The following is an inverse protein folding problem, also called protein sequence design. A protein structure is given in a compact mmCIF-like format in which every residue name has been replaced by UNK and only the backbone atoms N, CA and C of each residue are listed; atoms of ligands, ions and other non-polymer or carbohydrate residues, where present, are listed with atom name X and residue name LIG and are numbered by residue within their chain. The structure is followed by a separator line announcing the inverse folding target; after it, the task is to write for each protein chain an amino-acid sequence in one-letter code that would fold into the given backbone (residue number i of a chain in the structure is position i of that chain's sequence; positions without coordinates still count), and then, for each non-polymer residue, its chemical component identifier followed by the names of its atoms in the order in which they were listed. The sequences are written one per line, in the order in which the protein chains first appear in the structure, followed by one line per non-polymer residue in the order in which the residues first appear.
data_IF_220942587121
#
_entry.id   IF_220942587121
#
_cell.length_a   1.000
_cell.length_b   1.000
_cell.length_c   1.000
_cell.angle_alpha   90.00
_cell.angle_beta   90.00
_cell.angle_gamma   90.00
#
_symmetry.space_group_name_H-M   'P 1'
#
loop_
_entity.id
_entity.type
_entity.pdbx_description
1 polymer ?
#
# COMPACT_ATOMS: atom_id res chain seq x y z
N UNK A 1 4.67 8.44 -10.36
CA UNK A 1 5.35 9.88 -10.16
C UNK A 1 5.70 10.35 -11.32
N UNK A 2 6.01 9.40 -12.20
CA UNK A 2 6.68 10.43 -13.94
C UNK A 2 5.16 10.50 -14.28
N UNK A 3 3.86 9.80 -14.48
CA UNK A 3 2.94 10.06 -14.74
C UNK A 3 1.71 11.33 -14.21
N UNK A 4 2.06 11.03 -12.37
CA UNK A 4 1.64 12.71 -11.73
C UNK A 4 2.03 13.74 -11.87
N UNK A 5 3.27 13.76 -12.28
CA UNK A 5 4.71 14.77 -12.29
C UNK A 5 4.15 15.20 -13.91
N UNK A 6 3.77 14.71 -14.79
CA UNK A 6 3.17 15.31 -15.85
C UNK A 6 1.53 15.48 -16.38
N UNK A 7 0.65 14.99 -15.45
CA UNK A 7 -0.80 15.58 -15.25
C UNK A 7 -0.46 16.75 -15.23
N UNK A 8 -1.95 16.84 -15.67
CA UNK A 8 -2.91 18.45 -15.82
C UNK A 8 -2.90 19.34 -14.64
N UNK A 9 -3.03 18.12 -13.86
CA UNK A 9 -3.72 18.00 -11.74
C UNK A 9 -2.59 18.33 -11.45
N UNK A 10 -1.15 18.21 -12.19
CA UNK A 10 0.02 18.35 -10.72
C UNK A 10 0.25 19.58 -9.79
N UNK A 11 -0.01 20.49 -10.90
CA UNK A 11 -0.17 21.49 -9.87
C UNK A 11 -0.94 21.78 -8.70
N UNK A 12 -2.57 21.30 -9.01
CA UNK A 12 -3.67 21.61 -8.18
C UNK A 12 -3.25 20.40 -6.90
N UNK A 13 -2.63 19.36 -7.30
CA UNK A 13 -2.10 18.23 -6.18
C UNK A 13 -1.35 18.58 -5.49
N UNK A 14 0.24 19.52 -5.58
CA UNK A 14 0.67 19.87 -4.86
C UNK A 14 0.34 21.73 -4.02
N UNK A 15 -1.01 22.48 -4.67
CA UNK A 15 -1.30 23.33 -3.94
C UNK A 15 -2.75 22.71 -3.32
N UNK A 16 -3.61 21.72 -3.53
CA UNK A 16 -4.75 21.43 -2.51
C UNK A 16 -4.54 20.24 -1.49
N UNK A 17 -3.35 19.49 -1.46
CA UNK A 17 -2.92 18.58 -0.75
C UNK A 17 -1.94 18.56 0.57
N UNK A 18 -2.70 18.88 1.18
CA UNK A 18 -1.58 19.21 2.38
C UNK A 18 -0.69 18.84 2.66
N UNK A 19 -1.18 17.00 2.81
CA UNK A 19 -0.74 15.89 3.52
C UNK A 19 -0.53 14.67 2.23
N UNK A 20 0.96 14.29 1.85
CA UNK A 20 1.55 13.89 0.80
C UNK A 20 2.22 12.61 1.14
N UNK A 21 1.91 11.42 0.57
CA UNK A 21 2.37 10.21 1.15
C UNK A 21 3.39 9.77 -0.10
N UNK A 22 4.75 9.64 -0.05
CA UNK A 22 5.59 8.82 -1.16
C UNK A 22 5.90 7.62 -0.61
N UNK A 23 5.61 6.50 -2.06
CA UNK A 23 6.32 5.34 -1.74
C UNK A 23 7.61 4.71 -1.53
N UNK A 24 8.12 4.14 -1.17
CA UNK A 24 9.84 3.04 -2.05
C UNK A 24 9.59 3.64 -3.60
N UNK A 25 10.57 3.96 -4.24
CA UNK A 25 10.75 4.27 -5.49
C UNK A 25 12.26 4.51 -6.01
N UNK A 26 12.96 2.93 -6.34
CA UNK A 26 13.89 2.60 -6.36
C UNK A 26 14.36 3.23 -7.75
N UNK A 27 13.27 3.16 -9.13
CA UNK A 27 13.35 4.47 -10.01
C UNK A 27 12.84 5.30 -10.32
N UNK A 28 12.95 6.59 -8.97
CA UNK A 28 12.77 7.68 -8.94
C UNK A 28 13.68 8.62 -9.45
N UNK A 29 13.56 9.27 -10.16
CA UNK A 29 14.26 10.64 -10.74
C UNK A 29 14.06 11.97 -10.42
N UNK A 30 15.30 12.71 -10.00
CA UNK A 30 14.98 13.73 -8.93
C UNK A 30 14.19 14.73 -9.56
N UNK A 31 14.18 15.28 -10.45
CA UNK A 31 13.30 16.02 -11.20
C UNK A 31 11.83 16.03 -11.62
N UNK A 32 11.36 14.90 -10.90
CA UNK A 32 9.87 14.65 -10.78
C UNK A 32 9.15 14.57 -9.44
N UNK A 33 10.03 14.77 -8.63
CA UNK A 33 10.18 14.57 -7.10
C UNK A 33 10.24 16.09 -6.80
N UNK A 34 11.15 17.17 -7.23
CA UNK A 34 11.87 18.25 -7.18
C UNK A 34 10.51 18.93 -7.06
N UNK A 35 9.61 18.98 -7.95
CA UNK A 35 8.31 19.35 -8.86
C UNK A 35 6.95 19.82 -7.44
N UNK A 36 7.29 18.26 -6.96
CA UNK A 36 6.26 18.18 -5.60
C UNK A 36 7.09 18.61 -4.11
N UNK A 37 7.91 19.38 -4.56
CA UNK A 37 8.78 20.76 -3.12
C UNK A 37 9.59 19.23 -2.31
N UNK A 38 10.20 18.04 -3.04
CA UNK A 38 10.85 16.86 -2.25
C UNK A 38 12.33 17.60 -2.22
N UNK A 39 12.56 18.02 -1.31
CA UNK A 39 14.04 18.25 -0.94
C UNK A 39 15.42 16.78 -1.43
N UNK A 40 16.52 16.99 -1.66
CA UNK A 40 17.33 16.33 -1.86
C UNK A 40 17.01 14.76 -0.77
N UNK A 41 17.35 15.07 1.03
CA UNK A 41 17.53 14.55 2.06
C UNK A 41 15.83 13.46 1.80
N UNK A 42 14.57 13.95 1.46
CA UNK A 42 13.68 13.17 1.23
C UNK A 42 13.38 12.43 0.35
N UNK A 43 14.11 13.07 -0.91
CA UNK A 43 14.63 11.94 -2.32
C UNK A 43 15.42 10.99 -1.86
N UNK A 44 16.10 10.33 -1.44
CA UNK A 44 16.96 9.73 -0.95
C UNK A 44 16.58 9.21 -0.01
N UNK A 45 15.71 9.05 0.84
CA UNK A 45 15.04 8.42 1.86
C UNK A 45 13.78 7.68 0.23
N UNK A 46 13.47 8.51 -0.24
CA UNK A 46 12.44 7.85 -1.25
C UNK A 46 13.31 6.58 -2.33
N UNK A 47 14.07 7.27 -2.67
CA UNK A 47 15.23 6.08 -3.31
C UNK A 47 15.43 5.14 -3.08
N UNK A 48 16.15 5.01 -1.96
CA UNK A 48 16.76 3.65 -0.76
C UNK A 48 15.81 3.00 -0.33
N UNK A 49 14.99 3.45 0.24
CA UNK A 49 14.11 2.67 1.35
C UNK A 49 13.38 1.38 0.52
N UNK A 50 13.55 0.46 1.18
CA UNK A 50 13.25 -1.04 0.61
C UNK A 50 11.76 -0.91 0.76
N UNK A 51 11.06 -1.80 -0.72
CA UNK A 51 10.17 -1.93 -0.88
C UNK A 51 9.22 -2.47 0.20
N UNK A 52 9.72 -3.43 0.18
CA UNK A 52 8.78 -4.64 1.40
C UNK A 52 9.50 -4.38 2.90
N UNK A 53 9.72 -3.02 3.32
CA UNK A 53 10.01 -2.84 4.92
C UNK A 53 8.40 -2.04 5.14
N UNK A 54 7.83 -1.66 4.29
CA UNK A 54 6.42 -1.12 4.37
C UNK A 54 6.65 0.15 5.34
N UNK A 55 7.73 0.92 4.91
CA UNK A 55 8.21 2.27 5.22
C UNK A 55 7.94 3.30 3.86
N UNK A 56 7.60 4.09 4.20
CA UNK A 56 7.22 5.50 3.48
C UNK A 56 7.27 6.95 3.74
N UNK A 57 7.63 8.13 3.37
CA UNK A 57 7.83 9.60 3.35
C UNK A 57 6.38 9.67 3.56
N UNK A 58 5.59 10.68 4.38
CA UNK A 58 4.94 11.61 4.81
C UNK A 58 5.70 13.33 4.91
N UNK A 59 4.89 13.88 3.94
CA UNK A 59 5.21 15.12 3.91
C UNK A 59 3.98 15.85 4.26
N UNK A 60 4.08 16.71 4.95
CA UNK A 60 2.91 17.91 5.32
C UNK A 60 3.62 19.57 5.66
N UNK A 61 3.42 20.26 4.61
CA UNK A 61 3.90 21.36 4.50
C UNK A 61 5.44 21.30 4.25
N UNK A 62 6.09 21.95 5.27
CA UNK A 62 7.33 21.94 5.24
C UNK A 62 8.39 20.71 5.98
N UNK A 63 7.31 19.53 6.82
CA UNK A 63 7.75 18.99 7.69
C UNK A 63 7.83 17.69 6.92
N UNK A 64 8.53 16.70 7.52
CA UNK A 64 8.18 15.30 6.81
C UNK A 64 8.85 14.44 8.11
N UNK A 65 7.98 12.91 7.84
CA UNK A 65 8.52 11.96 8.75
C UNK A 65 8.35 10.79 7.74
N UNK A 66 8.74 9.87 8.25
CA UNK A 66 9.17 8.40 7.61
C UNK A 66 8.15 7.85 8.79
N UNK A 67 7.19 6.49 8.33
CA UNK A 67 6.22 5.90 8.55
C UNK A 67 6.90 4.47 8.09
N UNK A 68 6.12 3.99 9.35
CA UNK A 68 5.68 2.22 8.70
C UNK A 68 4.31 2.01 9.35
N UNK A 69 3.82 1.51 7.90
CA UNK A 69 2.50 0.45 8.54
C UNK A 69 3.05 -1.23 8.56
N UNK A 70 2.31 -1.19 9.86
CA UNK A 70 2.80 -2.50 10.81
C UNK A 70 0.94 -3.02 10.18
N UNK A 71 1.29 -4.08 9.78
CA UNK A 71 -0.30 -4.49 9.80
C UNK A 71 -0.12 -6.15 10.30
N UNK A 72 0.85 -6.66 10.91
CA UNK A 72 0.85 -7.93 11.54
C UNK A 72 0.08 -8.53 12.22
N UNK A 73 -0.61 -7.75 13.31
CA UNK A 73 -1.82 -8.20 14.18
C UNK A 73 -3.09 -8.18 13.14
N UNK A 74 -3.65 -7.68 11.75
CA UNK A 74 -4.69 -7.68 10.76
C UNK A 74 -4.44 -8.71 10.07
N UNK A 75 -3.51 -10.04 10.30
CA UNK A 75 -3.72 -11.24 9.36
C UNK A 75 -4.98 -11.46 8.71
N UNK A 76 -6.03 -11.73 9.74
CA UNK A 76 -6.84 -12.31 9.57
C UNK A 76 -7.97 -11.35 8.29
N UNK A 77 -7.85 -9.95 8.70
CA UNK A 77 -8.55 -8.99 8.21
C UNK A 77 -8.32 -8.94 6.69
N UNK A 78 -6.47 -8.41 6.77
CA UNK A 78 -6.18 -8.29 5.51
C UNK A 78 -6.15 -9.69 4.43
N UNK A 79 -6.17 -10.96 4.78
CA UNK A 79 -6.55 -12.19 4.07
C UNK A 79 -7.86 -12.20 3.48
N UNK A 80 -8.44 -11.68 4.18
CA UNK A 80 -10.10 -10.90 3.28
C UNK A 80 -10.24 -10.00 2.60
N UNK A 81 -9.42 -8.68 2.76
CA UNK A 81 -9.30 -7.80 1.86
C UNK A 81 -8.35 -7.55 0.66
N UNK A 82 -7.19 -8.65 0.71
CA UNK A 82 -6.50 -8.69 -0.51
C UNK A 82 -6.60 -9.55 -1.15
N UNK A 83 -7.87 -10.31 -1.22
CA UNK A 83 -8.70 -10.81 -2.61
C UNK A 83 -7.90 -11.45 -3.50
N UNK A 84 -7.05 -12.43 -3.10
CA UNK A 84 -5.98 -12.90 -4.28
C UNK A 84 -6.79 -14.33 -5.47
N UNK A 85 -6.22 -14.22 -6.18
CA UNK A 85 -6.95 -15.27 -7.14
C UNK A 85 -6.83 -16.58 -6.20
N UNK A 86 -6.06 -16.72 -5.52
CA UNK A 86 -5.37 -18.16 -5.03
C UNK A 86 -6.73 -18.43 -3.97
N UNK A 87 -6.35 -17.13 -2.86
CA UNK A 87 -7.74 -16.92 -2.06
C UNK A 87 -9.40 -16.85 -2.41
N UNK A 88 -9.76 -16.13 -3.42
CA UNK A 88 -10.71 -16.22 -4.07
C UNK A 88 -11.70 -17.33 -4.60
N UNK A 89 -10.50 -18.46 -4.83
CA UNK A 89 -10.79 -19.84 -5.08
C UNK A 89 -10.78 -20.72 -4.34
N UNK A 90 -10.04 -20.08 -3.51
CA UNK A 90 -10.39 -21.40 -2.22
C UNK A 90 -11.66 -20.84 -1.08
N UNK A 91 -12.03 -19.49 -1.28
CA UNK A 91 -13.35 -19.40 -0.81
C UNK A 91 -14.55 -19.76 -1.11
N UNK A 92 -14.35 -19.69 -3.09
CA UNK A 92 -15.40 -20.40 -3.91
C UNK A 92 -15.80 -21.52 -3.46
N UNK A 93 -14.42 -22.79 -2.85
CA UNK A 93 -14.55 -23.94 -2.66
C UNK A 93 -15.26 -24.23 -1.71
N UNK A 94 -14.79 -23.59 -0.52
CA UNK A 94 -15.67 -23.85 0.82
C UNK A 94 -17.37 -23.48 0.83
N UNK A 95 -17.22 -21.95 0.00
CA UNK A 95 -18.86 -21.97 0.04
C UNK A 95 -19.60 -22.88 -0.85
N UNK A 96 -19.36 -23.56 -1.68
CA UNK A 96 -19.77 -24.51 -2.43
C UNK A 96 -20.30 -25.65 -1.21
N UNK A 97 -19.50 -25.78 -0.17
CA UNK A 97 -19.55 -26.61 1.12
C UNK A 97 -20.63 -26.61 2.07
N UNK A 98 -19.95 -24.85 2.43
CA UNK A 98 -20.71 -24.46 4.09
C UNK A 98 -21.83 -23.55 3.86
N UNK A 99 -21.70 -22.89 2.68
CA UNK A 99 -22.97 -22.09 2.13
C UNK A 99 -21.95 -20.57 2.30
N UNK A 100 -22.95 -19.58 2.06
CA UNK A 100 -22.47 -18.35 1.23
C UNK A 100 -22.65 -17.25 2.46
N UNK A 101 -23.11 -17.96 3.84
CA UNK A 101 -23.22 -16.94 5.14
C UNK A 101 -21.80 -16.84 5.73
N UNK A 102 -20.86 -15.47 5.99
CA UNK A 102 -19.63 -15.40 5.99
C UNK A 102 -19.44 -16.52 7.82
N UNK A 103 -20.11 -16.40 8.34
CA UNK A 103 -19.97 -17.04 9.69
C UNK A 103 -20.12 -18.41 9.55
N UNK A 104 -19.82 -19.27 8.47
CA UNK A 104 -20.29 -20.67 8.18
C UNK A 104 -18.74 -20.94 7.34
N UNK A 105 -18.32 -20.11 6.09
CA UNK A 105 -17.25 -20.32 5.44
C UNK A 105 -15.93 -19.33 5.82
N UNK A 106 -15.97 -18.40 6.33
CA UNK A 106 -14.81 -17.41 7.20
C UNK A 106 -13.97 -18.39 8.27
N UNK A 107 -14.00 -18.97 9.27
CA UNK A 107 -13.58 -19.80 9.73
C UNK A 107 -12.84 -21.11 9.42
N UNK A 108 -13.47 -21.67 8.37
CA UNK A 108 -12.55 -22.55 7.28
C UNK A 108 -12.11 -21.94 6.40
N UNK A 109 -12.08 -20.71 5.71
CA UNK A 109 -11.12 -20.13 5.11
C UNK A 109 -9.91 -19.92 5.75
N UNK A 110 -9.95 -19.19 6.79
CA UNK A 110 -8.34 -18.56 8.02
C UNK A 110 -7.70 -20.17 8.19
N UNK A 111 -8.81 -21.31 8.76
CA UNK A 111 -7.92 -22.65 9.07
C UNK A 111 -7.31 -23.18 7.33
N UNK A 112 -8.29 -22.95 6.37
CA UNK A 112 -7.30 -23.68 5.13
C UNK A 112 -6.20 -22.77 4.63
N UNK A 113 -6.36 -21.62 4.87
CA UNK A 113 -4.94 -20.95 4.22
C UNK A 113 -3.81 -20.79 4.98
N UNK A 114 -3.76 -21.20 6.46
CA UNK A 114 -2.61 -21.09 7.34
C UNK A 114 -1.88 -22.40 6.73
N UNK A 115 -2.66 -23.64 6.55
CA UNK A 115 -2.27 -24.87 5.52
C UNK A 115 -1.51 -25.02 4.48
N UNK A 116 -1.67 -23.84 3.67
CA UNK A 116 -1.40 -23.60 2.21
C UNK A 116 0.10 -22.71 2.49
N UNK A 117 0.27 -22.24 3.96
CA UNK A 117 1.51 -21.21 3.88
C UNK A 117 2.42 -21.87 4.39
#
# INVERSE_FOLDING_TARGET
MSDAANSRIADSLIEQCATQIFMPNNKAKEDDYAKFGISQKEFEIIKTTDKASHAFLIKHGQHSVVAKLDLSSMERAIAVLSGTTDTVRLVEKIRKTTGEQPEKWLPTFHKERKRAA
#
